data_IF_309206527991
#
_entry.id   IF_309206527991
#
_cell.length_a   1.000
_cell.length_b   1.000
_cell.length_c   1.000
_cell.angle_alpha   90.00
_cell.angle_beta   90.00
_cell.angle_gamma   90.00
#
_symmetry.space_group_name_H-M   'P 1'
#
loop_
_entity.id
_entity.type
_entity.pdbx_description
1 polymer ?
#
# COMPACT_ATOMS: atom_id res chain seq x y z
N UNK A 1 1.84 -16.38 13.06
CA UNK A 1 2.82 -14.88 12.27
C UNK A 1 3.50 -15.34 11.96
N UNK A 2 3.97 -16.02 11.10
CA UNK A 2 4.73 -16.33 10.49
C UNK A 2 6.08 -15.19 9.33
N UNK A 3 6.42 -14.52 9.96
CA UNK A 3 6.77 -13.00 9.02
C UNK A 3 7.99 -12.85 8.12
N UNK A 4 7.48 -14.11 7.24
CA UNK A 4 8.84 -14.60 6.33
C UNK A 4 8.06 -15.71 4.96
N UNK A 5 6.84 -16.16 5.38
CA UNK A 5 6.47 -16.58 4.34
C UNK A 5 5.85 -15.80 3.00
N UNK A 6 6.52 -15.51 2.18
CA UNK A 6 6.52 -14.87 0.70
C UNK A 6 5.71 -16.28 0.24
N UNK A 7 4.00 -16.37 0.42
CA UNK A 7 3.29 -17.24 0.12
C UNK A 7 2.60 -16.44 -1.12
N UNK A 8 1.34 -17.57 -2.20
CA UNK A 8 1.29 -16.74 -3.31
C UNK A 8 0.16 -15.47 -3.10
N UNK A 9 -0.79 -15.63 -1.91
CA UNK A 9 -1.79 -14.45 -2.06
C UNK A 9 -0.29 -13.19 -1.15
N UNK A 10 0.66 -12.98 -0.46
CA UNK A 10 1.36 -11.98 -0.20
C UNK A 10 2.26 -11.43 -1.47
N UNK A 11 2.45 -11.91 -2.20
CA UNK A 11 2.88 -11.36 -4.00
C UNK A 11 1.39 -10.63 -4.25
N UNK A 12 0.71 -11.19 -4.39
CA UNK A 12 -0.53 -10.82 -5.13
C UNK A 12 -1.60 -9.25 -4.37
N UNK A 13 -1.09 -9.69 -2.58
CA UNK A 13 -2.09 -8.58 -2.20
C UNK A 13 -0.93 -6.98 -2.46
N UNK A 14 0.64 -7.43 -2.77
CA UNK A 14 1.34 -6.18 -2.93
C UNK A 14 1.00 -5.16 -4.16
N UNK A 15 0.68 -5.54 -5.27
CA UNK A 15 0.44 -4.85 -6.23
C UNK A 15 -0.86 -4.44 -6.03
N UNK A 16 -1.69 -4.91 -5.66
CA UNK A 16 -3.29 -4.73 -5.46
C UNK A 16 -3.29 -3.68 -4.61
N UNK A 17 -2.28 -3.73 -3.29
CA UNK A 17 -2.33 -2.42 -2.56
C UNK A 17 -1.61 -0.99 -2.96
N UNK A 18 -0.61 -1.26 -3.62
CA UNK A 18 0.12 -0.63 -4.45
C UNK A 18 -1.61 -0.03 -5.08
N UNK A 19 -2.14 -0.15 -6.17
CA UNK A 19 -3.19 0.38 -7.28
C UNK A 19 -3.88 1.03 -6.01
N UNK A 20 -4.55 0.44 -5.07
CA UNK A 20 -5.13 0.81 -3.87
C UNK A 20 -4.98 2.84 -3.48
N UNK A 21 -3.46 2.41 -2.90
CA UNK A 21 -2.87 3.81 -2.67
C UNK A 21 -3.15 4.44 -3.89
N UNK A 22 -2.43 4.32 -4.98
CA UNK A 22 -2.72 5.29 -5.76
C UNK A 22 -3.81 5.77 -6.15
N UNK A 23 -5.37 5.18 -6.34
CA UNK A 23 -6.31 4.81 -6.45
C UNK A 23 -7.00 6.52 -5.05
N UNK A 24 -7.00 5.69 -4.03
CA UNK A 24 -7.34 6.95 -3.12
C UNK A 24 -6.79 7.67 -2.70
N UNK A 25 -5.25 7.61 -2.56
CA UNK A 25 -4.48 9.27 -2.90
C UNK A 25 -5.33 10.22 -4.13
N UNK A 26 -5.50 9.89 -4.98
CA UNK A 26 -6.11 10.42 -6.44
C UNK A 26 -7.39 11.01 -5.93
N UNK A 27 -7.95 10.12 -5.97
CA UNK A 27 -9.26 10.75 -5.86
C UNK A 27 -9.89 11.24 -4.58
N UNK A 28 -8.87 11.15 -3.35
CA UNK A 28 -9.02 12.44 -2.54
C UNK A 28 -8.50 12.93 -1.84
N UNK A 29 -7.53 13.30 -2.70
CA UNK A 29 -6.41 14.61 -2.93
C UNK A 29 -7.60 15.38 -4.14
N UNK A 30 -8.33 15.25 -5.35
CA UNK A 30 -8.91 15.45 -6.05
C UNK A 30 -10.32 16.24 -5.58
N UNK A 31 -10.77 15.10 -4.44
CA UNK A 31 -12.63 15.49 -3.85
C UNK A 31 -12.07 16.68 -2.82
N UNK A 32 -11.00 16.24 -1.57
CA UNK A 32 -11.12 16.67 -0.39
C UNK A 32 -10.38 18.31 -0.91
N UNK A 33 -9.42 18.54 -1.26
CA UNK A 33 -8.57 19.31 -1.77
C UNK A 33 -7.47 19.66 -0.07
N UNK A 34 -7.39 18.60 0.20
CA UNK A 34 -7.12 18.61 1.48
C UNK A 34 -5.86 17.86 1.78
N UNK A 35 -4.53 18.16 1.68
CA UNK A 35 -3.18 17.25 1.20
C UNK A 35 -3.14 16.28 2.71
N UNK A 36 -4.17 15.47 2.56
CA UNK A 36 -4.27 14.04 3.31
C UNK A 36 -3.67 13.09 2.21
N UNK A 37 -2.29 12.50 2.78
CA UNK A 37 -1.72 11.07 2.21
C UNK A 37 -2.67 9.91 2.67
N UNK A 38 -3.61 9.54 2.11
CA UNK A 38 -4.58 8.81 2.11
C UNK A 38 -4.12 6.98 1.28
N UNK A 39 -2.27 7.50 0.74
CA UNK A 39 -1.84 6.01 0.21
C UNK A 39 -1.40 5.59 0.99
N UNK A 40 -1.42 5.36 2.22
CA UNK A 40 -0.97 4.82 3.44
C UNK A 40 -1.74 3.66 3.59
N UNK A 41 -3.24 3.32 3.20
CA UNK A 41 -4.23 2.40 3.71
C UNK A 41 -3.68 1.09 3.12
N UNK A 42 -3.56 1.25 1.75
CA UNK A 42 -2.96 -0.31 1.45
C UNK A 42 -1.59 -0.54 1.80
N UNK A 43 -0.67 0.17 2.43
CA UNK A 43 0.70 -0.24 3.07
C UNK A 43 -0.16 -0.77 4.57
N UNK A 44 -0.40 -0.26 5.24
CA UNK A 44 -0.67 -0.76 6.48
C UNK A 44 -1.64 -1.94 6.30
N UNK A 45 -2.80 -2.28 5.18
CA UNK A 45 -2.97 -3.25 5.31
C UNK A 45 -2.23 -4.67 5.13
N UNK A 46 -1.37 -4.40 4.23
CA UNK A 46 -0.32 -5.19 3.62
C UNK A 46 0.74 -5.50 5.05
N UNK A 47 1.43 -4.60 5.41
CA UNK A 47 2.19 -4.60 6.86
C UNK A 47 1.20 -5.31 8.09
N UNK A 48 0.05 -5.46 8.54
CA UNK A 48 -1.17 -6.08 9.26
C UNK A 48 -1.17 -7.44 8.44
N UNK A 49 -1.64 -7.59 7.23
CA UNK A 49 -1.58 -8.83 6.63
C UNK A 49 -0.72 -9.75 6.65
N UNK A 50 0.44 -9.76 6.07
CA UNK A 50 1.32 -9.86 4.58
C UNK A 50 2.84 -9.44 5.74
N UNK A 51 2.84 -8.68 6.80
CA UNK A 51 4.07 -8.52 7.29
C UNK A 51 4.29 -7.10 7.48
N UNK A 52 5.88 -6.51 8.12
CA UNK A 52 6.55 -5.16 8.34
C UNK A 52 7.03 -5.16 6.89
N UNK A 53 8.05 -6.13 6.30
CA UNK A 53 8.64 -6.11 5.43
C UNK A 53 8.17 -6.20 4.67
N UNK A 54 6.28 -6.85 3.80
CA UNK A 54 6.01 -6.85 2.67
C UNK A 54 5.18 -5.11 2.80
N UNK A 55 4.72 -4.51 4.04
CA UNK A 55 4.39 -3.64 4.31
C UNK A 55 5.11 -2.02 3.59
N UNK A 56 6.26 -2.21 4.24
CA UNK A 56 7.75 -1.16 3.71
C UNK A 56 7.80 -1.57 2.19
N UNK A 57 8.08 -2.34 1.83
CA UNK A 57 8.08 -2.75 0.29
C UNK A 57 7.43 -1.84 -0.34
N UNK A 58 5.59 -1.84 -0.06
CA UNK A 58 4.22 -1.83 -0.57
C UNK A 58 4.39 -0.48 -0.55
N UNK A 59 5.20 0.64 0.58
CA UNK A 59 4.87 2.18 0.91
C UNK A 59 5.99 2.60 0.27
N UNK A 60 6.59 1.92 0.00
CA UNK A 60 8.66 2.41 -0.93
C UNK A 60 7.97 2.30 -2.19
N UNK A 61 7.17 1.14 -2.90
CA UNK A 61 6.80 1.49 -4.56
C UNK A 61 6.07 2.45 -4.28
N UNK A 62 4.62 2.17 -3.70
CA UNK A 62 3.58 3.18 -4.01
C UNK A 62 4.12 4.79 -3.96
N UNK A 63 4.72 5.20 -3.22
CA UNK A 63 5.93 6.62 -2.99
C UNK A 63 6.74 6.40 -4.24
N UNK A 64 7.31 6.34 -5.04
CA UNK A 64 8.22 5.60 -5.78
C UNK A 64 7.19 6.01 -7.28
N UNK A 65 5.94 5.11 -7.04
CA UNK A 65 4.83 5.55 -8.47
C UNK A 65 4.43 6.58 -8.32
N UNK A 66 4.30 7.04 -7.18
CA UNK A 66 3.58 8.46 -7.11
C UNK A 66 4.07 9.99 -7.20
N UNK A 67 5.00 10.05 -7.28
CA UNK A 67 6.06 11.00 -7.65
C UNK A 67 5.88 11.99 -8.91
#
# INVERSE_FOLDING_TARGET
MSWGSFDTRTIVLIPIAIAINIVLGQTVSAVLKVPIYLDSIGTVLVGVLAGPIPGLVTGVLSNLLWT
#
